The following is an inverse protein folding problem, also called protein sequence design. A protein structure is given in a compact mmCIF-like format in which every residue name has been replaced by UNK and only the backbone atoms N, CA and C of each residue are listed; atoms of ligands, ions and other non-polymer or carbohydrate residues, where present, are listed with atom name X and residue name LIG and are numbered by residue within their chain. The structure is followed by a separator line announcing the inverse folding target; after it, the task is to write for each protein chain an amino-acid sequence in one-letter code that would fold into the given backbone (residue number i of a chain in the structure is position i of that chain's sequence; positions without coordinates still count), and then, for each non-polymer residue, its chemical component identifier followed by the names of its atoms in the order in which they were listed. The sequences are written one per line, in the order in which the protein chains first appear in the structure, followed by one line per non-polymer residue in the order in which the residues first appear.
data_IF_344594275821
#
_entry.id   IF_344594275821
#
_cell.length_a   1.000
_cell.length_b   1.000
_cell.length_c   1.000
_cell.angle_alpha   90.00
_cell.angle_beta   90.00
_cell.angle_gamma   90.00
#
_symmetry.space_group_name_H-M   'P 1'
#
loop_
_entity.id
_entity.type
_entity.pdbx_description
1 polymer ?
#
# COMPACT_ATOMS: atom_id res chain seq x y z
N UNK A 1 -51.26 21.93 28.37
CA UNK A 1 -50.58 22.74 29.55
C UNK A 1 -49.95 21.07 30.41
N UNK A 2 -48.51 20.90 30.33
CA UNK A 2 -47.77 20.35 30.95
C UNK A 2 -48.05 18.74 30.76
N UNK A 3 -46.84 18.50 29.66
CA UNK A 3 -46.16 16.62 29.56
C UNK A 3 -45.07 17.26 28.76
N UNK A 4 -43.59 17.42 29.20
CA UNK A 4 -42.55 17.74 28.58
C UNK A 4 -41.50 17.82 29.25
N UNK A 5 -41.37 16.83 30.83
CA UNK A 5 -40.14 17.35 31.56
C UNK A 5 -39.93 16.25 32.15
N UNK A 6 -40.15 14.94 31.53
CA UNK A 6 -39.57 13.82 32.26
C UNK A 6 -38.05 13.02 32.01
N UNK A 7 -37.03 13.08 32.75
CA UNK A 7 -35.71 12.29 31.94
C UNK A 7 -36.18 11.08 32.04
N UNK A 8 -36.77 10.30 32.34
CA UNK A 8 -36.66 8.82 32.06
C UNK A 8 -37.58 8.60 30.50
N UNK A 9 -37.62 9.95 29.97
CA UNK A 9 -38.08 9.44 28.39
C UNK A 9 -36.75 9.90 27.66
N UNK A 10 -35.50 10.74 27.88
CA UNK A 10 -34.92 10.49 27.28
C UNK A 10 -33.70 9.45 27.08
N UNK A 11 -33.73 8.68 28.40
CA UNK A 11 -32.88 7.57 28.09
C UNK A 11 -33.30 6.28 27.35
N UNK A 12 -34.63 6.69 27.31
CA UNK A 12 -35.29 5.37 26.40
C UNK A 12 -34.58 5.69 24.40
N UNK A 13 -34.66 6.56 24.08
CA UNK A 13 -34.53 7.21 23.04
C UNK A 13 -32.91 6.85 22.46
N UNK A 14 -32.12 7.01 23.50
CA UNK A 14 -30.75 6.82 23.38
C UNK A 14 -30.53 4.88 23.45
N UNK A 15 -31.18 4.13 23.79
CA UNK A 15 -31.30 3.01 24.13
C UNK A 15 -31.80 2.15 23.13
N UNK A 16 -32.31 2.66 21.90
CA UNK A 16 -32.96 2.19 20.91
C UNK A 16 -31.99 2.69 19.51
N UNK A 17 -31.03 3.48 19.42
CA UNK A 17 -30.54 4.20 18.51
C UNK A 17 -29.19 3.17 18.38
N UNK A 18 -28.50 2.31 19.77
CA UNK A 18 -27.65 1.95 19.36
C UNK A 18 -27.92 0.29 19.09
N UNK A 19 -29.51 -0.16 18.67
CA UNK A 19 -28.94 -0.99 17.98
C UNK A 19 -29.75 -1.12 16.58
N UNK A 20 -29.04 -0.34 15.62
CA UNK A 20 -28.52 -0.40 13.91
C UNK A 20 -27.61 0.33 13.74
N UNK A 21 -26.50 -0.61 13.57
CA UNK A 21 -25.35 -0.44 13.00
C UNK A 21 -25.19 -0.67 11.29
N UNK A 22 -26.21 -1.00 10.76
CA UNK A 22 -26.25 -1.10 9.00
C UNK A 22 -27.29 -0.25 8.34
N UNK A 23 -26.31 0.79 8.01
CA UNK A 23 -26.72 1.84 6.66
C UNK A 23 -26.03 2.41 6.89
N UNK A 24 -24.90 1.50 6.19
CA UNK A 24 -23.94 2.28 5.03
C UNK A 24 -24.30 2.61 3.85
N UNK A 25 -24.17 3.30 3.34
CA UNK A 25 -25.35 3.88 1.77
C UNK A 25 -23.85 3.88 1.33
N UNK A 26 -24.03 2.61 0.18
CA UNK A 26 -22.83 2.30 -1.20
C UNK A 26 -22.81 0.76 -1.20
N UNK A 27 -24.43 0.06 -1.53
CA UNK A 27 -24.46 -1.01 -2.85
C UNK A 27 -25.92 -1.09 -2.45
N UNK A 28 -26.58 -0.60 -3.43
CA UNK A 28 -28.33 -0.65 -3.36
C UNK A 28 -28.44 -0.08 -4.57
N UNK A 29 -27.64 0.05 -5.79
CA UNK A 29 -28.63 0.85 -7.31
C UNK A 29 -27.70 -0.16 -7.96
N UNK A 30 -28.37 -1.45 -8.95
CA UNK A 30 -28.19 -2.21 -9.82
C UNK A 30 -29.20 -3.23 -10.29
N UNK A 31 -30.12 -3.19 -9.47
CA UNK A 31 -30.85 -4.51 -10.49
C UNK A 31 -32.39 -4.32 -10.86
N UNK A 32 -32.48 -2.99 -11.27
CA UNK A 32 -34.21 -2.56 -10.92
C UNK A 32 -34.28 -1.50 -12.28
N UNK A 33 -33.36 -0.90 -12.48
CA UNK A 33 -33.00 0.19 -13.51
C UNK A 33 -33.11 -0.05 -15.01
N UNK A 34 -33.07 -1.32 -15.89
CA UNK A 34 -33.58 -1.48 -17.23
C UNK A 34 -34.95 -1.57 -17.59
N UNK A 35 -35.71 -1.64 -17.24
CA UNK A 35 -37.27 -1.91 -17.70
C UNK A 35 -37.81 -0.22 -16.96
N UNK A 36 -37.52 0.61 -16.36
CA UNK A 36 -38.30 1.67 -15.89
C UNK A 36 -37.96 2.43 -16.84
N UNK A 37 -35.94 2.69 -17.80
CA UNK A 37 -35.70 3.31 -18.69
C UNK A 37 -36.24 3.02 -19.77
N UNK A 38 -36.50 1.86 -20.30
CA UNK A 38 -37.41 1.88 -21.77
C UNK A 38 -38.48 2.21 -21.85
N UNK A 39 -39.50 2.67 -20.89
CA UNK A 39 -40.47 3.51 -20.19
C UNK A 39 -40.36 4.94 -20.89
N UNK A 40 -39.47 5.44 -19.43
CA UNK A 40 -39.06 6.78 -19.96
C UNK A 40 -38.47 7.43 -21.39
N UNK A 41 -38.06 6.68 -22.39
CA UNK A 41 -37.71 7.31 -23.64
C UNK A 41 -38.35 7.19 -24.58
N UNK A 42 -39.78 6.34 -23.99
CA UNK A 42 -40.86 6.80 -25.26
C UNK A 42 -41.86 7.69 -25.16
N UNK A 43 -41.42 8.39 -24.07
CA UNK A 43 -42.57 9.56 -23.43
C UNK A 43 -41.72 11.17 -23.40
N UNK A 44 -40.86 10.78 -24.16
CA UNK A 44 -39.98 12.11 -24.32
C UNK A 44 -39.39 13.04 -25.75
N UNK A 45 -40.78 12.76 -26.41
CA UNK A 45 -41.01 13.87 -27.26
C UNK A 45 -40.95 15.39 -26.60
N UNK A 46 -40.15 16.37 -26.83
CA UNK A 46 -40.28 17.70 -26.12
C UNK A 46 -40.00 18.00 -24.62
N UNK A 47 -39.06 18.14 -24.62
CA UNK A 47 -38.46 19.16 -23.50
C UNK A 47 -37.23 18.87 -23.03
N UNK A 48 -36.48 19.61 -23.82
CA UNK A 48 -34.56 18.85 -23.87
C UNK A 48 -34.05 20.64 -23.04
N UNK A 49 -34.88 21.44 -22.37
CA UNK A 49 -33.78 22.37 -21.65
C UNK A 49 -34.03 22.94 -19.84
N UNK A 50 -34.89 22.41 -19.33
CA UNK A 50 -35.47 22.29 -17.97
C UNK A 50 -34.48 21.70 -16.81
N UNK A 51 -34.10 20.60 -17.13
CA UNK A 51 -33.30 19.85 -16.09
C UNK A 51 -31.98 20.42 -15.60
N UNK A 52 -31.46 20.40 -17.07
CA UNK A 52 -30.24 21.21 -16.26
C UNK A 52 -29.66 22.11 -15.63
N UNK A 53 -30.74 23.39 -16.06
CA UNK A 53 -30.92 24.52 -14.54
C UNK A 53 -30.77 24.40 -13.50
N UNK A 54 -32.08 23.59 -13.42
CA UNK A 54 -32.78 23.18 -11.87
C UNK A 54 -31.37 22.35 -11.09
N UNK A 55 -30.31 21.80 -11.83
CA UNK A 55 -29.34 21.34 -11.07
C UNK A 55 -28.16 22.03 -10.79
N UNK A 56 -27.83 23.10 -11.70
CA UNK A 56 -26.84 24.02 -11.77
C UNK A 56 -27.31 24.79 -10.30
N UNK A 57 -28.65 25.34 -10.48
CA UNK A 57 -29.53 26.07 -9.17
C UNK A 57 -29.35 25.36 -8.12
N UNK A 58 -29.68 24.33 -7.60
CA UNK A 58 -29.22 24.09 -6.29
C UNK A 58 -28.02 24.16 -6.11
N UNK A 59 -27.14 23.21 -6.74
CA UNK A 59 -25.53 23.70 -6.38
C UNK A 59 -24.85 24.92 -6.27
N UNK A 60 -25.27 25.92 -6.84
CA UNK A 60 -25.20 27.46 -6.58
C UNK A 60 -25.81 28.02 -5.20
N UNK A 61 -26.86 27.45 -4.90
CA UNK A 61 -28.01 28.09 -3.75
C UNK A 61 -26.84 27.04 -2.28
N UNK A 62 -27.03 26.10 -2.67
CA UNK A 62 -26.12 24.96 -1.55
C UNK A 62 -24.62 25.44 -1.28
N UNK A 63 -23.85 26.31 -2.60
CA UNK A 63 -22.00 26.54 -1.89
C UNK A 63 -22.25 28.03 -1.51
N UNK A 64 -23.52 28.41 -2.07
CA UNK A 64 -23.90 29.97 -1.26
C UNK A 64 -24.21 29.91 0.11
N UNK A 65 -24.81 28.80 0.74
CA UNK A 65 -25.45 28.71 1.81
C UNK A 65 -24.35 28.36 2.75
N UNK A 66 -23.39 27.44 2.28
CA UNK A 66 -22.11 26.89 2.98
C UNK A 66 -21.01 28.09 2.99
N UNK A 67 -20.44 28.87 1.96
CA UNK A 67 -19.69 29.98 2.18
C UNK A 67 -20.45 30.76 3.13
N UNK A 68 -21.47 31.19 3.39
CA UNK A 68 -22.53 31.66 4.56
C UNK A 68 -22.11 31.52 5.51
N UNK A 69 -22.14 30.22 5.86
CA UNK A 69 -22.16 29.22 6.90
C UNK A 69 -20.62 29.39 7.54
N UNK A 70 -19.64 29.40 6.63
CA UNK A 70 -18.42 29.64 6.90
C UNK A 70 -17.96 30.69 7.42
N UNK A 71 -18.52 31.23 6.93
CA UNK A 71 -18.45 32.82 7.73
C UNK A 71 -18.70 32.82 8.83
N UNK A 72 -20.36 32.77 9.21
CA UNK A 72 -20.63 33.24 10.46
C UNK A 72 -20.11 32.28 11.67
N UNK A 73 -19.40 31.04 11.30
CA UNK A 73 -18.78 30.62 12.05
C UNK A 73 -17.36 30.68 12.52
N UNK A 74 -16.81 31.38 11.40
CA UNK A 74 -15.45 32.34 11.79
C UNK A 74 -15.51 33.48 12.13
N UNK A 75 -16.43 34.37 12.05
CA UNK A 75 -16.26 35.19 12.90
C UNK A 75 -16.81 35.06 14.22
N UNK A 76 -17.87 33.78 14.68
CA UNK A 76 -18.42 33.17 16.10
C UNK A 76 -16.66 33.05 16.72
N UNK A 77 -15.97 32.15 16.21
CA UNK A 77 -14.90 31.71 16.69
C UNK A 77 -13.96 32.72 16.91
N UNK A 78 -14.01 33.93 16.47
CA UNK A 78 -13.18 35.19 16.86
C UNK A 78 -13.71 35.78 17.83
N UNK A 79 -14.69 35.67 18.43
CA UNK A 79 -15.16 35.99 19.04
C UNK A 79 -15.09 34.55 20.87
N UNK A 80 -15.37 33.41 20.64
CA UNK A 80 -15.28 32.70 20.69
C UNK A 80 -14.01 31.41 20.38
N UNK A 81 -13.10 31.26 21.04
CA UNK A 81 -11.95 31.02 20.17
C UNK A 81 -11.78 29.24 21.01
N UNK A 82 -12.36 29.42 21.96
CA UNK A 82 -12.59 27.81 22.55
C UNK A 82 -13.61 27.06 22.14
N UNK A 83 -14.31 26.92 21.33
CA UNK A 83 -15.88 26.85 21.15
C UNK A 83 -15.49 25.30 20.46
N UNK A 84 -15.96 24.11 20.92
CA UNK A 84 -15.46 22.86 20.50
C UNK A 84 -16.52 22.78 19.19
N UNK A 85 -17.71 23.27 19.47
CA UNK A 85 -18.77 22.56 18.47
C UNK A 85 -18.78 23.43 17.34
N UNK A 86 -18.21 24.85 17.41
CA UNK A 86 -18.08 26.01 16.31
C UNK A 86 -16.67 25.14 15.44
N UNK A 87 -15.68 24.61 15.85
CA UNK A 87 -14.54 24.54 15.50
C UNK A 87 -15.11 23.15 14.97
N UNK A 88 -15.57 21.79 15.27
CA UNK A 88 -16.24 20.97 14.85
C UNK A 88 -16.89 21.35 13.49
N UNK A 89 -17.75 21.81 13.73
CA UNK A 89 -18.52 22.54 12.25
C UNK A 89 -18.07 22.86 11.47
N UNK A 90 -17.11 23.57 11.58
CA UNK A 90 -15.95 24.40 10.33
C UNK A 90 -15.21 23.49 9.97
N UNK A 91 -14.52 22.54 10.40
CA UNK A 91 -14.00 21.28 9.94
C UNK A 91 -14.59 20.31 9.53
N UNK A 92 -16.00 19.68 9.54
CA UNK A 92 -16.77 19.18 8.43
C UNK A 92 -16.93 19.98 7.20
N UNK A 93 -17.16 21.41 7.38
CA UNK A 93 -17.30 22.54 6.35
C UNK A 93 -16.39 22.12 5.48
N UNK A 94 -15.25 22.67 5.83
CA UNK A 94 -14.20 23.09 5.08
C UNK A 94 -13.00 22.02 4.51
N UNK A 95 -13.27 20.53 5.04
CA UNK A 95 -12.25 19.40 5.05
C UNK A 95 -11.94 18.84 3.57
N UNK A 96 -12.69 18.94 2.92
CA UNK A 96 -12.93 18.77 1.27
C UNK A 96 -11.92 19.65 0.13
N UNK A 97 -11.92 20.79 1.00
CA UNK A 97 -11.51 21.70 0.35
C UNK A 97 -10.64 22.66 0.56
N UNK A 98 -10.26 22.83 2.60
CA UNK A 98 -9.49 23.34 3.10
C UNK A 98 -8.41 21.97 3.99
N UNK A 99 -8.12 21.26 4.12
CA UNK A 99 -7.82 19.86 4.96
C UNK A 99 -6.50 20.48 5.79
N UNK A 100 -5.76 21.63 5.64
CA UNK A 100 -4.86 22.16 6.58
C UNK A 100 -5.76 22.54 8.21
N UNK A 101 -6.46 23.55 7.02
CA UNK A 101 -7.61 24.16 8.12
C UNK A 101 -8.46 23.27 8.95
N UNK A 102 -9.01 22.29 8.51
CA UNK A 102 -10.01 21.56 9.17
C UNK A 102 -9.41 20.74 10.02
N UNK A 103 -7.74 20.08 9.79
CA UNK A 103 -7.12 19.56 10.86
C UNK A 103 -6.78 20.30 12.21
N UNK A 104 -6.68 21.59 11.62
CA UNK A 104 -6.93 22.31 12.92
C UNK A 104 -7.96 22.47 13.68
N UNK A 105 -9.09 22.58 12.98
CA UNK A 105 -10.14 23.29 13.65
C UNK A 105 -10.65 21.86 14.59
N UNK A 106 -10.41 20.19 13.99
CA UNK A 106 -10.21 19.08 14.70
C UNK A 106 -9.28 19.02 15.84
N UNK A 107 -8.34 19.78 15.71
CA UNK A 107 -7.36 19.37 16.79
C UNK A 107 -8.30 20.45 18.37
N UNK A 108 -8.90 21.02 17.98
CA UNK A 108 -9.28 21.79 19.40
C UNK A 108 -10.79 21.02 20.02
N UNK A 109 -11.27 20.30 19.10
CA UNK A 109 -12.42 19.07 19.82
C UNK A 109 -11.58 18.19 20.71
N UNK A 110 -11.85 18.16 21.78
CA UNK A 110 -11.36 17.32 23.08
C UNK A 110 -12.52 16.23 23.34
N UNK A 111 -11.81 15.38 24.49
CA UNK A 111 -12.14 14.43 24.35
C UNK A 111 -14.11 14.48 25.49
N UNK A 112 -14.29 15.61 25.80
CA UNK A 112 -15.01 16.03 26.59
C UNK A 112 -16.42 16.30 25.33
N UNK A 113 -16.14 16.50 24.00
CA UNK A 113 -17.13 16.73 23.16
C UNK A 113 -17.88 15.44 22.73
N UNK A 114 -18.93 15.59 22.40
CA UNK A 114 -19.70 14.39 22.01
C UNK A 114 -19.47 13.66 20.86
N UNK A 115 -18.71 14.53 20.00
CA UNK A 115 -18.64 13.86 18.45
C UNK A 115 -16.93 14.06 19.03
N UNK A 116 -15.66 13.53 19.45
CA UNK A 116 -14.49 13.50 19.60
C UNK A 116 -14.09 12.23 18.52
N UNK A 117 -14.66 11.21 18.73
CA UNK A 117 -14.30 10.30 17.87
C UNK A 117 -13.97 10.19 16.06
N UNK A 118 -15.45 11.30 16.43
CA UNK A 118 -15.54 11.66 14.43
C UNK A 118 -14.55 12.71 13.93
N UNK A 119 -14.50 13.30 15.00
CA UNK A 119 -13.09 14.36 14.60
C UNK A 119 -11.67 13.72 14.36
N UNK A 120 -11.06 12.58 15.52
CA UNK A 120 -10.41 12.00 15.53
C UNK A 120 -10.18 11.40 14.14
N UNK A 121 -10.86 10.70 13.50
CA UNK A 121 -11.09 9.82 12.46
C UNK A 121 -11.21 10.99 11.32
N UNK A 122 -11.14 12.40 11.08
CA UNK A 122 -11.63 13.12 10.36
C UNK A 122 -9.99 13.33 10.28
N UNK A 123 -9.17 13.67 11.23
CA UNK A 123 -7.80 13.76 11.54
C UNK A 123 -7.45 12.53 10.86
N UNK A 124 -8.08 11.62 10.97
CA UNK A 124 -7.07 10.33 10.77
C UNK A 124 -6.80 10.47 8.79
N UNK A 125 -7.99 10.72 8.37
CA UNK A 125 -8.20 10.53 7.47
C UNK A 125 -7.76 11.73 6.38
N UNK A 126 -7.82 12.81 6.93
CA UNK A 126 -7.02 13.75 6.24
C UNK A 126 -5.67 13.92 5.93
N UNK A 127 -4.92 13.47 7.47
CA UNK A 127 -3.64 13.65 7.29
C UNK A 127 -3.15 11.62 6.74
N UNK A 128 -3.79 10.96 6.18
CA UNK A 128 -3.37 10.18 5.55
C UNK A 128 -3.12 10.58 4.14
N UNK A 129 -4.27 10.85 3.55
CA UNK A 129 -4.79 12.04 2.61
C UNK A 129 -3.28 12.76 1.65
N UNK A 130 -3.22 13.79 3.25
CA UNK A 130 -2.36 15.03 2.91
C UNK A 130 -0.24 14.14 3.59
N UNK A 131 -0.59 13.08 4.03
CA UNK A 131 0.93 12.67 3.79
C UNK A 131 1.79 13.22 5.04
N UNK A 132 0.33 13.38 6.30
CA UNK A 132 0.46 13.59 7.27
C UNK A 132 1.25 12.59 8.53
N UNK A 133 1.82 11.44 8.18
CA UNK A 133 1.97 10.32 8.92
C UNK A 133 2.62 9.81 10.41
N UNK A 134 2.91 11.18 11.11
CA UNK A 134 2.76 11.12 12.74
C UNK A 134 1.56 11.86 13.17
N UNK A 135 0.75 12.84 12.25
CA UNK A 135 -0.80 12.51 13.01
C UNK A 135 -1.55 12.02 12.81
N UNK A 136 -1.61 11.09 11.57
CA UNK A 136 -2.44 9.88 11.02
C UNK A 136 -2.35 9.03 12.32
N UNK A 137 -1.08 8.46 12.72
CA UNK A 137 -0.38 7.55 13.38
C UNK A 137 -0.98 8.14 14.91
N UNK A 138 -0.78 9.17 15.22
CA UNK A 138 -1.62 9.22 16.46
C UNK A 138 -3.48 9.09 16.80
N UNK A 139 -3.96 9.82 15.93
CA UNK A 139 -5.47 9.64 15.59
C UNK A 139 -5.58 7.66 15.51
N UNK A 140 -5.11 7.17 14.57
CA UNK A 140 -5.10 6.02 14.67
C UNK A 140 -5.47 5.12 15.85
N UNK A 141 -3.92 5.54 16.65
CA UNK A 141 -3.80 4.72 17.74
C UNK A 141 -4.89 5.11 18.83
N UNK A 142 -5.92 6.11 19.18
CA UNK A 142 -6.76 6.69 19.83
C UNK A 142 -8.08 6.21 19.33
N UNK A 143 -8.03 5.43 17.52
CA UNK A 143 -9.72 4.56 17.15
C UNK A 143 -9.28 3.25 17.75
N UNK A 144 -8.01 2.55 18.20
CA UNK A 144 -7.86 1.52 17.90
C UNK A 144 -8.07 1.05 18.96
N UNK A 145 -7.97 1.94 20.13
CA UNK A 145 -7.86 1.66 21.49
C UNK A 145 -9.47 1.33 21.69
N UNK A 146 -10.15 2.48 21.08
CA UNK A 146 -11.55 2.88 21.13
C UNK A 146 -12.34 2.17 20.63
N UNK A 147 -12.21 1.50 19.59
CA UNK A 147 -12.72 0.97 18.81
C UNK A 147 -11.85 -0.22 18.55
N UNK A 148 -11.72 -1.21 19.14
CA UNK A 148 -10.73 -2.41 18.81
C UNK A 148 -11.28 -3.66 17.86
N UNK A 149 -12.64 -3.73 17.82
CA UNK A 149 -13.20 -4.51 17.04
C UNK A 149 -12.95 -3.97 15.29
N UNK A 150 -13.04 -2.38 15.31
CA UNK A 150 -12.96 -1.92 13.70
C UNK A 150 -11.69 -2.56 13.02
N UNK A 151 -11.75 -3.32 12.47
CA UNK A 151 -10.40 -3.87 11.94
C UNK A 151 -9.97 -2.63 10.79
N UNK A 152 -10.86 -1.84 10.31
CA UNK A 152 -10.33 -0.95 9.29
C UNK A 152 -8.87 -0.13 9.76
N UNK A 153 -8.90 0.38 10.93
CA UNK A 153 -8.41 1.34 11.62
C UNK A 153 -6.89 0.37 11.93
N UNK A 154 -6.82 -0.42 12.33
CA UNK A 154 -5.95 -1.82 12.35
C UNK A 154 -5.44 -1.96 11.21
N UNK A 155 -6.04 -2.08 10.14
CA UNK A 155 -5.66 -1.80 8.60
C UNK A 155 -4.55 -1.24 8.40
N UNK A 156 -5.15 0.53 8.66
CA UNK A 156 -4.76 1.68 8.29
C UNK A 156 -3.12 2.09 9.08
N UNK A 157 -3.33 1.77 10.42
CA UNK A 157 -2.03 1.03 10.91
C UNK A 157 -1.13 1.15 11.12
N UNK A 158 -1.42 -0.53 10.36
CA UNK A 158 -0.56 -1.62 9.76
C UNK A 158 0.45 -1.37 8.98
N UNK A 159 -0.59 -0.23 8.23
CA UNK A 159 0.01 0.11 7.13
C UNK A 159 0.85 1.61 6.97
N UNK A 160 0.59 2.04 7.85
CA UNK A 160 1.94 3.35 8.38
C UNK A 160 3.46 2.68 9.34
N UNK A 161 2.77 1.73 9.77
CA UNK A 161 3.88 1.21 10.62
C UNK A 161 4.92 -0.14 9.59
N UNK A 162 4.07 -0.26 8.54
CA UNK A 162 5.06 -0.90 7.56
C UNK A 162 5.72 -0.07 6.75
N UNK A 163 5.20 1.22 6.04
CA UNK A 163 5.59 2.15 5.77
C UNK A 163 7.14 2.86 6.43
N UNK A 164 6.78 3.22 7.63
CA UNK A 164 8.21 2.88 8.94
C UNK A 164 8.76 2.02 9.16
N UNK A 165 8.99 0.83 8.45
CA UNK A 165 10.14 -0.05 8.04
C UNK A 165 9.94 -0.82 10.08
N UNK A 166 8.98 -0.15 10.52
CA UNK A 166 8.16 -1.19 12.05
C UNK A 166 7.42 -2.40 11.89
N UNK A 167 8.03 -3.45 10.97
CA UNK A 167 7.36 -4.63 10.53
C UNK A 167 6.86 -5.44 11.83
N UNK A 168 7.33 -5.65 12.99
CA UNK A 168 6.47 -6.39 13.92
C UNK A 168 5.07 -5.95 14.46
N UNK A 169 5.27 -4.28 14.61
CA UNK A 169 4.14 -3.78 15.05
C UNK A 169 3.06 -3.77 13.65
N UNK A 170 3.76 -3.41 12.51
CA UNK A 170 2.82 -3.84 11.18
C UNK A 170 1.89 -5.17 11.51
N UNK A 171 2.91 -6.00 11.29
CA UNK A 171 2.13 -7.70 11.33
C UNK A 171 1.34 -7.25 12.81
N UNK A 172 1.17 -7.37 13.91
CA UNK A 172 0.51 -7.00 14.90
C UNK A 172 -0.22 -6.77 14.62
N UNK A 173 -0.66 -5.50 13.99
CA UNK A 173 -2.02 -4.48 13.85
C UNK A 173 -2.52 -5.05 12.23
N UNK A 174 -2.36 -5.96 10.85
CA UNK A 174 -2.46 -6.46 10.30
C UNK A 174 -3.19 -7.63 10.39
N UNK A 175 -2.63 -8.75 11.73
CA UNK A 175 -3.12 -9.72 12.51
C UNK A 175 -4.55 -9.47 12.96
N UNK A 176 -4.13 -8.39 14.27
CA UNK A 176 -5.87 -8.04 14.34
C UNK A 176 -6.84 -7.50 13.50
N UNK A 177 -6.37 -6.96 12.09
CA UNK A 177 -7.59 -6.65 11.29
C UNK A 177 -8.21 -7.27 11.05
N UNK A 178 -7.55 -8.97 10.73
CA UNK A 178 -8.33 -10.46 10.38
C UNK A 178 -9.51 -10.56 11.34
N UNK A 179 -8.57 -10.62 12.17
CA UNK A 179 -9.46 -11.59 13.78
C UNK A 179 -10.36 -10.67 13.68
N UNK A 180 -10.28 -9.26 13.88
CA UNK A 180 -11.59 -8.39 13.80
C UNK A 180 -12.68 -8.56 12.15
N UNK A 181 -12.34 -9.32 11.88
CA UNK A 181 -13.64 -9.19 10.69
C UNK A 181 -12.86 -8.64 9.30
N UNK A 182 -11.44 -8.71 9.16
CA UNK A 182 -10.86 -8.60 7.86
C UNK A 182 -10.74 -9.47 7.50
N UNK A 183 -11.85 -9.81 6.11
CA UNK A 183 -11.26 -11.20 5.72
C UNK A 183 -11.15 -11.06 3.63
N UNK A 184 -11.09 -9.68 3.25
CA UNK A 184 -10.60 -9.69 2.40
C UNK A 184 -9.04 -10.05 1.97
N UNK A 185 -9.16 -10.09 0.53
CA UNK A 185 -7.72 -11.21 0.14
C UNK A 185 -6.54 -9.93 0.13
N UNK A 186 -6.85 -8.64 0.09
CA UNK A 186 -6.24 -7.82 0.64
C UNK A 186 -5.31 -7.86 1.70
N UNK A 187 -5.84 -8.22 2.86
CA UNK A 187 -5.76 -8.10 4.47
C UNK A 187 -4.84 -9.28 4.58
N UNK A 188 -4.78 -10.43 3.94
CA UNK A 188 -4.13 -11.48 4.06
C UNK A 188 -2.76 -11.14 3.26
N UNK A 189 -3.12 -10.76 2.09
CA UNK A 189 -1.96 -9.90 1.19
C UNK A 189 -0.70 -9.45 1.59
N UNK A 190 -1.64 -8.70 2.70
CA UNK A 190 -0.62 -7.16 3.54
C UNK A 190 0.25 -8.09 4.85
N UNK A 191 -0.54 -8.80 5.14
CA UNK A 191 0.26 -9.56 6.19
C UNK A 191 1.42 -10.47 5.39
N UNK A 192 1.69 -11.85 4.47
CA UNK A 192 2.26 -11.81 3.91
C UNK A 192 3.64 -10.55 3.00
N UNK A 193 3.28 -9.26 2.51
CA UNK A 193 3.89 -8.49 2.83
C UNK A 193 4.86 -8.15 3.29
N UNK A 194 3.96 -7.64 4.74
CA UNK A 194 5.03 -7.53 5.85
C UNK A 194 5.93 -8.31 6.36
N UNK A 195 5.55 -10.09 6.41
CA UNK A 195 6.43 -11.23 6.45
C UNK A 195 7.53 -11.27 5.74
N UNK A 196 7.15 -10.76 4.09
CA UNK A 196 8.70 -10.43 3.13
C UNK A 196 9.59 -9.69 3.84
N UNK A 197 8.99 -8.51 4.07
CA UNK A 197 10.01 -7.37 4.37
C UNK A 197 10.80 -7.56 5.33
N UNK A 198 9.73 -8.16 6.39
CA UNK A 198 10.49 -8.73 7.49
C UNK A 198 11.67 -9.80 7.39
N UNK A 199 11.67 -10.56 6.98
CA UNK A 199 12.64 -11.59 6.48
C UNK A 199 11.74 -13.09 6.87
N UNK A 200 10.49 -13.14 7.05
CA UNK A 200 9.93 -14.56 7.78
C UNK A 200 8.95 -14.98 6.36
N UNK A 201 9.91 -15.38 5.71
CA UNK A 201 9.58 -15.55 4.45
C UNK A 201 8.53 -17.47 4.23
N UNK A 202 9.04 -17.86 5.38
CA UNK A 202 7.84 -19.54 5.44
C UNK A 202 6.60 -18.56 5.85
N UNK A 203 7.02 -17.99 6.85
CA UNK A 203 5.05 -17.50 7.54
C UNK A 203 4.20 -17.18 6.21
N UNK A 204 4.71 -16.90 5.49
CA UNK A 204 4.06 -15.96 4.59
C UNK A 204 2.93 -16.84 3.83
N UNK A 205 3.30 -18.61 3.11
CA UNK A 205 2.38 -19.38 2.88
C UNK A 205 1.29 -19.41 3.08
N UNK A 206 0.60 -19.40 4.75
CA UNK A 206 -0.63 -19.44 4.94
C UNK A 206 -1.40 -18.65 4.85
N UNK A 207 -1.49 -17.14 4.96
CA UNK A 207 -1.94 -16.23 4.32
C UNK A 207 -1.78 -15.92 2.89
N UNK A 208 -0.88 -16.22 2.41
CA UNK A 208 -0.99 -16.09 0.76
C UNK A 208 -2.22 -17.20 0.04
N UNK A 209 -1.87 -18.57 0.68
CA UNK A 209 -3.00 -19.71 0.46
C UNK A 209 -4.69 -19.06 0.94
N UNK A 210 -4.82 -18.29 1.75
CA UNK A 210 -5.67 -17.58 2.37
C UNK A 210 -6.31 -16.59 1.21
N UNK A 211 -5.49 -15.81 0.85
CA UNK A 211 -5.52 -14.74 0.01
C UNK A 211 -6.45 -15.16 -1.47
N UNK A 212 -5.70 -16.41 -1.65
CA UNK A 212 -5.70 -17.46 -3.58
C UNK A 212 -7.13 -17.92 -3.01
N UNK A 213 -7.61 -18.54 -1.61
CA UNK A 213 -8.83 -18.62 -1.73
C UNK A 213 -9.97 -18.14 -1.37
N UNK A 214 -9.80 -16.85 -1.90
CA UNK A 214 -10.59 -15.51 -1.31
C UNK A 214 -10.77 -15.19 -2.87
N UNK A 215 -9.81 -15.15 -3.64
CA UNK A 215 -9.77 -14.39 -4.87
C UNK A 215 -8.62 -15.18 -5.61
N UNK A 216 -8.71 -16.29 -6.44
CA UNK A 216 -8.11 -16.87 -6.94
C UNK A 216 -7.42 -17.06 -8.03
N UNK A 217 -7.79 -15.71 -8.36
CA UNK A 217 -6.88 -14.92 -10.13
C UNK A 217 -5.83 -13.70 -9.19
N UNK A 218 -5.65 -13.53 -7.68
CA UNK A 218 -4.78 -12.53 -7.33
C UNK A 218 -3.35 -12.62 -8.04
N UNK A 219 -3.03 -11.95 -9.11
CA UNK A 219 -1.62 -11.92 -9.57
C UNK A 219 -0.62 -11.92 -8.58
N UNK A 220 -0.34 -10.74 -7.82
CA UNK A 220 0.15 -10.57 -6.71
C UNK A 220 0.55 -11.59 -5.33
N UNK A 221 -0.26 -12.42 -5.37
CA UNK A 221 -0.76 -13.72 -3.78
C UNK A 221 0.15 -15.01 -4.71
N UNK A 222 -0.10 -14.98 -6.18
CA UNK A 222 0.50 -16.24 -6.87
C UNK A 222 2.01 -15.87 -6.98
N UNK A 223 2.41 -14.73 -7.47
CA UNK A 223 3.98 -14.22 -7.22
C UNK A 223 4.56 -14.27 -6.25
N UNK A 224 3.73 -13.71 -4.84
CA UNK A 224 4.82 -13.91 -3.61
C UNK A 224 4.41 -15.21 -3.09
N UNK A 225 3.79 -16.14 -3.45
CA UNK A 225 3.55 -17.44 -3.27
C UNK A 225 4.27 -18.32 -3.65
N UNK A 226 4.71 -18.44 -5.06
CA UNK A 226 5.87 -18.40 -5.83
C UNK A 226 7.36 -18.41 -5.13
N UNK A 227 7.57 -16.75 -4.97
CA UNK A 227 8.94 -16.36 -3.70
C UNK A 227 8.67 -17.04 -2.30
N UNK A 228 7.56 -17.19 -1.72
CA UNK A 228 7.73 -18.25 -0.66
C UNK A 228 7.85 -19.82 -0.55
N UNK A 229 7.65 -20.39 -1.83
CA UNK A 229 7.88 -21.53 -2.18
C UNK A 229 9.36 -21.67 -2.37
N UNK A 230 9.98 -20.87 -2.93
CA UNK A 230 11.10 -20.80 -3.60
C UNK A 230 12.17 -20.86 -2.60
N UNK A 231 11.92 -20.15 -1.49
CA UNK A 231 12.89 -19.78 -0.23
C UNK A 231 12.36 -21.03 0.90
N UNK A 232 11.60 -21.57 0.69
CA UNK A 232 11.00 -22.49 1.90
C UNK A 232 11.47 -24.30 1.32
N UNK A 233 12.42 -24.00 0.12
CA UNK A 233 12.77 -25.24 -0.67
C UNK A 233 11.10 -25.98 -0.82
N UNK A 234 10.68 -25.55 -1.62
CA UNK A 234 9.30 -26.18 -2.19
C UNK A 234 9.43 -25.81 -3.88
N UNK A 235 10.70 -26.28 -4.64
CA UNK A 235 10.76 -26.26 -6.27
C UNK A 235 9.01 -26.35 -6.86
N UNK A 236 8.63 -26.90 -6.71
CA UNK A 236 7.08 -27.63 -7.01
C UNK A 236 6.07 -26.62 -7.53
N UNK A 237 5.74 -26.08 -5.70
CA UNK A 237 4.53 -25.21 -5.73
C UNK A 237 5.46 -23.33 -6.26
N UNK A 238 7.04 -23.67 -6.10
CA UNK A 238 7.53 -21.87 -6.59
C UNK A 238 6.94 -22.36 -8.60
N UNK A 239 7.39 -23.23 -8.68
CA UNK A 239 7.31 -23.52 -10.33
C UNK A 239 5.90 -23.30 -11.02
N UNK A 240 5.20 -23.90 -10.29
CA UNK A 240 3.07 -23.79 -10.89
C UNK A 240 3.02 -22.39 -10.56
N UNK A 241 3.20 -21.76 -9.15
CA UNK A 241 2.83 -20.56 -9.40
C UNK A 241 3.65 -19.62 -10.10
N UNK A 242 4.99 -19.60 -10.52
CA UNK A 242 5.29 -18.93 -11.35
C UNK A 242 4.94 -19.24 -12.64
N UNK A 243 4.96 -20.35 -12.84
CA UNK A 243 4.20 -20.81 -14.35
C UNK A 243 2.80 -19.75 -14.37
N UNK A 244 1.82 -20.01 -13.58
CA UNK A 244 0.55 -19.23 -13.86
C UNK A 244 0.72 -17.66 -14.04
N UNK A 245 1.76 -17.65 -12.89
CA UNK A 245 2.11 -15.51 -13.22
C UNK A 245 2.26 -15.63 -14.61
N UNK A 246 3.13 -16.43 -15.56
CA UNK A 246 3.68 -15.96 -16.86
C UNK A 246 2.36 -16.43 -17.86
N UNK A 247 1.35 -17.38 -17.67
CA UNK A 247 0.19 -17.46 -18.18
C UNK A 247 -0.63 -16.12 -18.04
N UNK A 248 -0.88 -15.88 -17.14
CA UNK A 248 -1.12 -14.46 -17.32
C UNK A 248 -0.62 -13.02 -17.82
N UNK A 249 0.84 -13.11 -17.37
CA UNK A 249 1.46 -12.01 -17.80
C UNK A 249 2.85 -12.38 -17.95
N UNK A 250 2.73 -12.69 -19.75
CA UNK A 250 4.06 -13.69 -20.35
C UNK A 250 5.14 -12.70 -20.25
N UNK A 251 4.88 -11.34 -19.66
CA UNK A 251 6.55 -10.34 -20.24
C UNK A 251 6.52 -9.69 -18.61
N UNK A 252 6.16 -11.11 -17.46
CA UNK A 252 6.67 -11.09 -16.21
C UNK A 252 7.96 -11.16 -15.73
N UNK A 253 9.47 -10.56 -15.75
CA UNK A 253 10.16 -9.91 -15.55
C UNK A 253 10.57 -10.96 -14.30
N UNK A 254 10.08 -10.90 -13.06
CA UNK A 254 10.24 -10.90 -12.04
C UNK A 254 9.67 -12.91 -11.91
N UNK A 255 8.37 -13.23 -12.97
CA UNK A 255 8.39 -14.62 -12.74
C UNK A 255 9.04 -15.23 -13.49
N UNK A 256 9.98 -14.83 -14.69
CA UNK A 256 10.68 -14.94 -15.25
C UNK A 256 11.79 -15.66 -14.66
N UNK A 257 12.30 -14.62 -13.61
CA UNK A 257 13.52 -14.83 -12.53
C UNK A 257 13.31 -16.05 -12.35
N UNK A 258 12.20 -16.14 -11.29
CA UNK A 258 11.49 -17.33 -10.23
C UNK A 258 12.25 -18.58 -11.22
N UNK A 259 11.86 -18.71 -11.78
CA UNK A 259 11.66 -19.94 -12.99
C UNK A 259 13.25 -20.29 -12.77
N UNK A 260 14.38 -19.03 -13.52
CA UNK A 260 15.45 -19.45 -13.85
C UNK A 260 16.34 -19.77 -12.41
N UNK A 261 16.21 -19.18 -11.25
CA UNK A 261 16.35 -19.30 -9.79
C UNK A 261 16.03 -20.98 -9.91
N UNK A 262 14.88 -21.19 -9.68
CA UNK A 262 14.16 -22.94 -9.50
C UNK A 262 14.97 -23.56 -10.36
N UNK A 263 15.38 -23.23 -11.56
CA UNK A 263 15.88 -24.62 -12.82
C UNK A 263 17.89 -24.57 -12.33
N UNK A 264 18.00 -23.45 -12.28
CA UNK A 264 19.96 -23.17 -11.27
C UNK A 264 19.86 -24.11 -10.15
N UNK A 265 18.57 -24.17 -9.54
CA UNK A 265 19.05 -25.00 -8.09
C UNK A 265 18.91 -26.09 -8.52
N UNK A 266 18.02 -26.67 -9.32
CA UNK A 266 18.07 -28.29 -9.95
C UNK A 266 19.06 -28.44 -10.65
N UNK A 267 19.97 -27.50 -11.33
CA UNK A 267 21.19 -28.23 -11.71
C UNK A 267 20.88 -27.68 -13.52
N UNK A 268 19.56 -27.25 -14.21
CA UNK A 268 19.01 -27.12 -15.27
C UNK A 268 19.90 -25.59 -16.08
N UNK A 269 20.64 -25.98 -15.59
CA UNK A 269 21.51 -24.40 -16.01
C UNK A 269 21.15 -24.08 -17.52
N UNK A 270 20.92 -24.57 -18.29
CA UNK A 270 20.77 -23.89 -19.83
C UNK A 270 19.65 -23.87 -19.95
N UNK A 271 18.34 -24.29 -19.29
CA UNK A 271 17.08 -23.53 -18.72
C UNK A 271 16.63 -22.36 -18.34
N UNK A 272 17.73 -22.45 -17.30
CA UNK A 272 17.93 -20.92 -16.50
C UNK A 272 18.23 -20.04 -16.99
N UNK A 273 19.05 -20.30 -18.13
CA UNK A 273 19.99 -18.78 -19.08
C UNK A 273 18.85 -18.69 -19.88
N UNK A 274 17.78 -19.85 -20.51
CA UNK A 274 16.81 -19.41 -21.07
C UNK A 274 15.94 -18.63 -20.65
N UNK A 275 15.62 -18.62 -19.40
CA UNK A 275 14.78 -17.68 -18.51
C UNK A 275 15.05 -16.48 -18.51
N UNK A 276 16.36 -16.39 -18.22
CA UNK A 276 17.41 -14.92 -17.93
C UNK A 276 17.14 -14.30 -19.75
N UNK A 277 17.73 -14.49 -20.46
CA UNK A 277 17.22 -14.35 -22.07
C UNK A 277 15.89 -13.71 -21.84
N UNK A 278 14.95 -14.46 -22.36
CA UNK A 278 13.85 -14.02 -22.28
C UNK A 278 13.35 -12.41 -21.38
N UNK A 279 13.89 -12.89 -20.04
CA UNK A 279 13.28 -11.52 -19.15
C UNK A 279 14.24 -10.23 -19.74
N UNK A 280 15.67 -10.81 -19.77
CA UNK A 280 16.74 -9.35 -20.45
C UNK A 280 16.18 -9.26 -21.52
N UNK A 281 15.60 -9.89 -22.74
CA UNK A 281 14.87 -9.45 -23.56
C UNK A 281 13.60 -8.37 -23.60
N UNK A 282 13.32 -8.36 -22.46
CA UNK A 282 11.84 -7.41 -21.72
C UNK A 282 12.33 -6.12 -20.84
N UNK A 283 12.94 -6.28 -20.35
CA UNK A 283 13.97 -5.03 -19.46
C UNK A 283 15.42 -5.63 -19.46
N UNK A 284 16.38 -4.95 -20.90
CA UNK A 284 17.88 -5.29 -20.62
C UNK A 284 18.40 -4.35 -19.55
N UNK A 285 17.83 -3.83 -18.81
CA UNK A 285 18.52 -3.33 -17.62
C UNK A 285 18.36 -3.85 -15.80
N UNK A 286 16.89 -4.95 -15.98
CA UNK A 286 16.85 -6.06 -14.78
C UNK A 286 18.30 -6.07 -14.23
N UNK A 287 18.58 -5.38 -13.21
CA UNK A 287 19.93 -5.81 -12.21
C UNK A 287 20.05 -7.39 -12.08
N UNK A 288 18.75 -7.60 -11.25
CA UNK A 288 18.78 -8.63 -10.49
C UNK A 288 18.70 -10.17 -11.78
N UNK A 289 17.99 -10.20 -13.02
CA UNK A 289 18.50 -10.88 -13.95
C UNK A 289 19.66 -11.35 -14.26
N UNK A 290 20.63 -9.91 -14.51
CA UNK A 290 22.13 -9.58 -14.97
C UNK A 290 23.15 -9.76 -14.08
N UNK A 291 23.00 -9.80 -12.67
CA UNK A 291 23.49 -10.39 -11.75
C UNK A 291 23.39 -11.79 -11.60
N UNK A 292 21.85 -12.47 -11.53
CA UNK A 292 22.21 -13.85 -11.71
C UNK A 292 22.64 -14.42 -12.27
N UNK A 293 22.48 -13.55 -14.18
CA UNK A 293 23.21 -14.45 -15.24
C UNK A 293 24.70 -14.55 -15.15
N UNK A 294 24.86 -13.48 -14.75
CA UNK A 294 26.46 -13.66 -14.47
C UNK A 294 27.07 -14.28 -13.52
N UNK A 295 26.20 -14.47 -12.25
CA UNK A 295 26.76 -15.86 -11.42
C UNK A 295 26.92 -17.00 -11.91
N UNK A 296 26.03 -17.09 -12.62
CA UNK A 296 26.12 -18.72 -13.71
C UNK A 296 27.05 -18.57 -14.73
N UNK A 297 27.53 -17.29 -15.52
CA UNK A 297 28.44 -17.30 -16.15
C UNK A 297 29.90 -17.67 -15.62
N UNK A 298 30.17 -17.04 -14.53
CA UNK A 298 31.25 -17.17 -13.64
C UNK A 298 31.34 -18.16 -13.02
N UNK A 299 30.56 -19.14 -12.78
CA UNK A 299 30.47 -20.42 -11.76
C UNK A 299 30.99 -21.34 -13.34
N UNK A 300 30.07 -20.90 -14.59
CA UNK A 300 31.07 -21.87 -15.76
C UNK A 300 32.38 -21.66 -16.01
N UNK A 301 33.04 -20.67 -15.76
CA UNK A 301 34.45 -20.44 -16.38
C UNK A 301 34.18 -19.04 -17.19
N UNK A 302 33.01 -18.70 -17.49
CA UNK A 302 32.83 -17.78 -19.13
C UNK A 302 33.28 -16.31 -18.22
N UNK A 303 33.92 -15.77 -18.13
CA UNK A 303 34.14 -14.72 -17.49
C UNK A 303 34.32 -13.61 -17.96
N UNK A 304 34.52 -14.00 -19.27
CA UNK A 304 34.68 -12.69 -20.61
C UNK A 304 32.95 -12.37 -20.72
N UNK A 305 31.69 -13.13 -21.11
CA UNK A 305 30.45 -13.64 -21.11
C UNK A 305 30.21 -12.53 -19.97
N UNK A 306 30.67 -12.90 -19.05
CA UNK A 306 30.12 -12.06 -17.57
C UNK A 306 30.75 -10.67 -17.50
N UNK A 307 31.74 -10.34 -17.88
CA UNK A 307 32.46 -9.25 -17.55
C UNK A 307 31.53 -8.27 -19.54
N UNK A 308 31.19 -8.26 -20.65
CA UNK A 308 31.17 -7.61 -21.34
C UNK A 308 29.46 -7.61 -20.66
N UNK A 309 28.97 -8.93 -20.13
CA UNK A 309 27.38 -8.68 -19.32
C UNK A 309 27.13 -6.89 -18.65
N UNK A 310 28.09 -7.23 -17.63
CA UNK A 310 28.19 -6.49 -16.56
C UNK A 310 28.73 -4.37 -17.03
N UNK A 311 30.13 -4.79 -17.60
CA UNK A 311 30.41 -3.50 -17.80
C UNK A 311 29.83 -2.44 -18.16
N UNK A 312 28.50 -2.93 -19.26
CA UNK A 312 28.13 -1.39 -19.81
C UNK A 312 27.34 -0.54 -18.57
N UNK A 313 26.78 -1.26 -17.20
CA UNK A 313 25.91 0.01 -16.29
C UNK A 313 26.82 -0.21 -15.32
N UNK A 314 28.31 -0.18 -15.41
CA UNK A 314 29.26 0.20 -14.46
C UNK A 314 28.87 1.43 -13.93
N UNK A 315 28.73 2.75 -14.89
CA UNK A 315 28.18 3.86 -14.53
C UNK A 315 27.30 4.24 -13.66
N UNK A 316 26.15 3.70 -14.14
CA UNK A 316 25.30 3.70 -12.88
C UNK A 316 24.94 2.82 -11.95
N UNK A 317 25.93 1.84 -11.74
CA UNK A 317 25.72 0.76 -10.76
C UNK A 317 26.61 0.49 -9.48
N UNK A 318 27.68 1.39 -9.96
CA UNK A 318 29.13 1.40 -8.77
C UNK A 318 28.95 1.98 -7.73
N UNK A 319 27.65 2.05 -7.01
CA UNK A 319 27.15 2.16 -5.78
C UNK A 319 26.54 1.13 -4.71
N UNK A 320 25.92 -0.25 -6.15
CA UNK A 320 25.21 -1.47 -5.32
C UNK A 320 26.49 -2.33 -5.53
N UNK A 321 27.02 -2.67 -3.83
CA UNK A 321 27.61 -3.76 -3.54
C UNK A 321 28.20 -5.13 -4.38
N UNK A 322 26.37 -5.70 -4.80
CA UNK A 322 26.54 -6.86 -5.35
C UNK A 322 27.00 -6.70 -6.50
N UNK A 323 26.56 -5.27 -7.84
CA UNK A 323 27.00 -5.66 -8.51
C UNK A 323 28.50 -5.16 -8.80
N UNK A 324 29.02 -4.44 -8.15
CA UNK A 324 30.21 -4.07 -7.85
C UNK A 324 31.19 -5.66 -7.68
N UNK A 325 30.67 -6.37 -6.32
CA UNK A 325 31.60 -7.71 -6.74
C UNK A 325 31.01 -8.83 -7.50
N UNK A 326 29.98 -8.86 -8.65
CA UNK A 326 29.75 -9.63 -9.54
C UNK A 326 30.76 -9.50 -10.71
N UNK A 327 31.19 -7.83 -10.99
CA UNK A 327 31.36 -7.22 -11.95
C UNK A 327 33.49 -7.76 -11.69
N UNK A 328 33.64 -7.36 -10.38
CA UNK A 328 35.21 -7.41 -9.83
C UNK A 328 35.21 -9.60 -10.02
N UNK A 329 34.35 -10.13 -9.29
CA UNK A 329 35.10 -11.56 -9.87
C UNK A 329 34.77 -12.04 -11.73
N UNK A 330 34.10 -11.20 -12.15
CA UNK A 330 34.20 -11.31 -13.91
C UNK A 330 35.75 -11.13 -14.05
N UNK A 331 36.26 -9.84 -14.12
CA UNK A 331 37.12 -9.16 -13.99
C UNK A 331 38.47 -9.92 -13.92
N UNK A 332 38.15 -10.87 -12.81
CA UNK A 332 39.10 -11.33 -12.25
C UNK A 332 39.90 -12.86 -12.86
N UNK A 333 38.49 -13.43 -13.12
CA UNK A 333 38.53 -14.57 -14.32
C UNK A 333 39.30 -14.24 -15.70
N UNK A 334 38.94 -12.93 -16.36
CA UNK A 334 39.40 -12.90 -17.28
C UNK A 334 40.99 -12.15 -17.67
N UNK A 335 41.28 -12.62 -16.41
CA UNK A 335 43.20 -11.23 -15.73
C UNK A 335 43.21 -10.22 -16.37
N UNK A 336 41.75 -9.43 -16.05
CA UNK A 336 42.29 -7.91 -15.39
C UNK A 336 42.32 -7.42 -14.28
N UNK A 337 44.03 -7.87 -13.46
CA UNK A 337 43.98 -8.02 -12.68
C UNK A 337 43.59 -6.66 -11.34
N UNK A 338 43.95 -5.58 -12.05
CA UNK A 338 44.46 -4.07 -11.86
C UNK A 338 42.82 -3.91 -11.27
N UNK A 339 41.87 -4.18 -12.80
CA UNK A 339 40.35 -3.58 -12.33
C UNK A 339 39.77 -4.28 -11.19
N UNK A 340 40.10 -5.40 -11.40
CA UNK A 340 39.76 -6.87 -10.36
C UNK A 340 39.96 -6.23 -9.00
N UNK A 341 40.56 -5.63 -8.71
CA UNK A 341 41.84 -5.35 -7.29
C UNK A 341 40.78 -4.07 -7.20
N UNK A 342 40.65 -2.68 -8.15
CA UNK A 342 40.04 -1.23 -7.47
C UNK A 342 38.87 -1.97 -7.29
N UNK A 343 37.69 -2.76 -8.07
CA UNK A 343 36.69 -3.59 -7.73
C UNK A 343 36.18 -3.74 -6.22
N UNK A 344 37.16 -4.64 -6.18
CA UNK A 344 37.27 -5.27 -4.58
C UNK A 344 37.46 -4.54 -3.52
N UNK A 345 38.64 -2.96 -3.86
CA UNK A 345 38.92 -1.83 -2.87
C UNK A 345 37.31 -1.03 -2.77
N UNK A 346 36.92 -0.93 -4.02
CA UNK A 346 35.60 0.36 -3.82
C UNK A 346 34.45 -0.91 -2.93
N UNK A 347 33.88 -2.26 -3.52
CA UNK A 347 33.25 -3.28 -2.78
C UNK A 347 33.78 -3.35 -0.86
N UNK A 348 35.18 -3.51 -0.47
CA UNK A 348 35.53 -2.99 0.48
C UNK A 348 34.87 -1.80 1.54
N UNK A 349 34.92 -0.47 0.58
CA UNK A 349 34.70 0.86 1.04
C UNK A 349 33.06 1.17 1.31
N UNK A 350 32.39 0.07 0.29
CA UNK A 350 30.64 0.06 0.33
C UNK A 350 30.39 -0.66 1.34
N UNK A 351 30.84 -1.41 1.53
CA UNK A 351 30.86 -2.20 3.31
C UNK A 351 30.88 -1.58 4.00
N UNK A 352 31.92 -0.57 4.26
CA UNK A 352 32.22 0.11 5.59
C UNK A 352 31.31 1.44 5.43
N UNK A 353 31.14 1.29 4.34
CA UNK A 353 30.01 2.58 4.73
C UNK A 353 28.46 2.22 5.15
N UNK A 354 28.30 1.01 4.69
CA UNK A 354 26.69 0.21 4.87
C UNK A 354 26.63 0.26 6.16
N UNK A 355 27.98 -0.34 7.33
CA UNK A 355 27.98 -0.28 8.67
C UNK A 355 28.57 0.80 9.54
N UNK A 356 28.19 2.43 8.61
CA UNK A 356 28.63 3.35 9.45
C UNK A 356 27.29 3.82 9.59
N UNK A 357 26.40 3.33 8.55
CA UNK A 357 24.79 4.16 8.45
C UNK A 357 23.95 4.04 9.79
N UNK A 358 23.59 4.66 10.44
CA UNK A 358 22.71 4.26 11.59
C UNK A 358 21.76 3.25 10.77
N UNK A 359 21.15 2.25 11.91
CA UNK A 359 20.14 1.86 11.51
C UNK A 359 18.58 2.11 11.15
N UNK A 360 18.41 3.45 11.33
CA UNK A 360 17.46 4.24 10.90
C UNK A 360 16.97 4.39 9.63
N UNK A 361 18.61 4.83 9.01
CA UNK A 361 18.42 4.59 7.59
C UNK A 361 18.75 4.00 6.41
N UNK A 362 19.02 2.80 7.17
CA UNK A 362 19.19 0.78 6.77
C UNK A 362 18.25 0.99 5.78
N UNK A 363 16.46 1.41 6.54
CA UNK A 363 15.43 0.73 6.13
C UNK A 363 15.03 1.75 4.59
N UNK A 364 15.45 3.18 4.29
CA UNK A 364 15.31 3.79 3.34
C UNK A 364 16.25 3.54 2.31
N UNK A 365 17.22 3.08 2.19
CA UNK A 365 17.74 2.28 1.09
C UNK A 365 17.13 1.55 0.14
N UNK A 366 16.21 0.02 0.76
CA UNK A 366 15.26 -0.92 0.33
C UNK A 366 14.12 -0.09 -0.41
N UNK A 367 13.83 0.68 0.54
CA UNK A 367 12.48 1.67 0.03
C UNK A 367 12.31 2.30 -1.34
N UNK A 368 14.12 2.89 -1.60
CA UNK A 368 14.17 3.78 -2.85
C UNK A 368 14.35 2.85 -4.10
N UNK A 369 15.11 1.28 -3.70
CA UNK A 369 14.86 0.54 -4.81
C UNK A 369 14.14 0.01 -5.34
N UNK A 370 12.90 0.06 -4.88
CA UNK A 370 11.84 -0.37 -5.18
C UNK A 370 10.11 1.25 -5.30
N UNK A 371 10.84 2.12 -5.28
CA UNK A 371 10.43 3.39 -5.63
C UNK A 371 10.49 3.95 -7.36
N UNK A 372 11.84 3.83 -7.89
CA UNK A 372 11.60 3.32 -8.79
C UNK A 372 11.43 2.87 -10.09
N UNK A 373 10.33 1.84 -9.91
CA UNK A 373 9.74 1.33 -10.52
C UNK A 373 8.12 1.75 -10.79
N UNK A 374 8.12 2.84 -10.61
CA UNK A 374 6.68 3.59 -11.41
C UNK A 374 6.86 3.87 -12.64
#
# INVERSE_FOLDING_TARGET
MNRLTDPENLTNAFAQQKRNPFLSSGSLILAGGCIVLLLFLLLQGESGNSRHDQSAVSEQETQTSEKTKRKELIAYLQKYPDDEFAHFQLGELIQDRAPFQALENFSHVTERHPRYFEAVEAISEIALEQGLDGRAKSALLILVREYPEEGHYQKRLARLLFAEGKFNWALRYARRNIESGGRQAEDYLLVAEILRQAGRTIEMTGPLKQALYLEPDLYEAHLNLAYAALYSGDPETATREARWCLSENPESTTALRYLAIINRNQGDIDESISYLNQALSIDPQDLECLLLKADILVFQRKGEQAYELLKPLYATQQTDRRYVSALARAAGLTGRREEALELQQLNQRLIKEEDLRPSSLQSESVQKTQAGRK
#
